data_IF_285375713301
#
_entry.id   IF_285375713301
#
_cell.length_a   1.000
_cell.length_b   1.000
_cell.length_c   1.000
_cell.angle_alpha   90.00
_cell.angle_beta   90.00
_cell.angle_gamma   90.00
#
_symmetry.space_group_name_H-M   'P 1'
#
loop_
_entity.id
_entity.type
_entity.pdbx_description
1 polymer ?
#
# COMPACT_ATOMS: atom_id res chain seq x y z
N UNK A 1 -15.15 -3.49 -2.13
CA UNK A 1 -15.09 -3.09 -0.77
C UNK A 1 -13.65 -4.04 -0.62
N UNK A 2 -12.34 -2.94 -0.07
CA UNK A 2 -11.12 -3.69 -0.30
C UNK A 2 -10.96 -4.61 1.44
N UNK A 3 -10.83 -5.58 1.04
CA UNK A 3 -10.85 -6.88 2.48
C UNK A 3 -8.92 -6.85 2.53
N UNK A 4 -9.03 -7.63 3.78
CA UNK A 4 -7.54 -7.96 4.21
C UNK A 4 -6.77 -8.63 3.05
N UNK A 5 -7.28 -8.95 1.86
CA UNK A 5 -6.23 -9.21 0.53
C UNK A 5 -5.37 -8.04 0.22
N UNK A 6 -5.96 -6.61 0.64
CA UNK A 6 -5.74 -5.59 -0.27
C UNK A 6 -4.31 -5.35 -0.17
N UNK A 7 -3.28 -5.70 0.95
CA UNK A 7 -2.24 -5.62 0.81
C UNK A 7 -1.23 -6.76 0.06
N UNK A 8 -1.80 -7.94 0.21
CA UNK A 8 -0.99 -8.78 -1.11
C UNK A 8 -1.42 -8.26 -2.75
N UNK A 9 -2.70 -7.48 -2.86
CA UNK A 9 -3.12 -7.82 -4.24
C UNK A 9 -2.18 -6.45 -4.03
N UNK A 10 -1.90 -5.48 -3.66
CA UNK A 10 -0.97 -3.88 -4.03
C UNK A 10 0.24 -4.35 -4.26
N UNK A 11 0.70 -5.66 -3.22
CA UNK A 11 2.49 -6.01 -3.76
C UNK A 11 2.43 -6.74 -5.15
N UNK A 12 1.34 -7.37 -5.72
CA UNK A 12 1.52 -8.31 -6.56
C UNK A 12 0.89 -6.75 -7.58
N UNK A 13 0.16 -5.95 -7.55
CA UNK A 13 0.68 -5.23 -8.63
C UNK A 13 1.46 -4.27 -9.34
N UNK A 14 2.28 -3.95 -7.88
CA UNK A 14 3.72 -3.37 -8.37
C UNK A 14 4.66 -4.62 -9.14
N UNK A 15 3.99 -5.62 -8.34
CA UNK A 15 5.41 -6.39 -9.46
C UNK A 15 4.71 -7.15 -10.48
N UNK A 16 3.42 -6.91 -11.00
CA UNK A 16 3.30 -7.20 -12.72
C UNK A 16 3.47 -5.45 -13.09
N UNK A 17 3.59 -4.62 -12.77
CA UNK A 17 3.89 -3.80 -13.11
C UNK A 17 5.42 -3.72 -13.70
N UNK A 18 5.97 -3.86 -13.01
CA UNK A 18 7.57 -3.78 -12.95
C UNK A 18 7.67 -5.32 -14.18
N UNK A 19 6.68 -5.91 -14.18
CA UNK A 19 7.21 -7.93 -15.03
C UNK A 19 6.84 -7.08 -16.34
N UNK A 20 6.01 -6.13 -16.90
CA UNK A 20 5.60 -6.15 -17.93
C UNK A 20 6.59 -4.50 -18.59
N UNK A 21 7.21 -4.07 -17.97
CA UNK A 21 8.03 -3.12 -18.30
C UNK A 21 9.48 -3.25 -18.22
N UNK A 22 10.04 -3.98 -17.51
CA UNK A 22 11.45 -4.91 -17.40
C UNK A 22 11.56 -5.84 -17.92
N UNK A 23 10.49 -6.97 -18.63
CA UNK A 23 10.72 -8.02 -19.46
C UNK A 23 10.23 -7.67 -21.14
N UNK A 24 11.62 -8.52 -21.77
CA UNK A 24 11.95 -8.81 -21.39
C UNK A 24 13.75 -8.64 -21.46
N UNK A 25 14.21 -7.52 -21.46
CA UNK A 25 14.86 -6.66 -21.04
C UNK A 25 14.84 -5.23 -20.05
N UNK A 26 15.60 -5.57 -18.90
CA UNK A 26 16.86 -5.63 -18.81
C UNK A 26 16.69 -7.63 -17.72
N UNK A 27 15.61 -8.05 -17.45
CA UNK A 27 15.42 -9.32 -16.83
C UNK A 27 14.41 -9.84 -18.30
N UNK A 28 15.35 -11.37 -18.27
CA UNK A 28 14.36 -11.91 -19.37
C UNK A 28 13.62 -12.77 -19.34
N UNK A 29 12.96 -12.43 -17.98
CA UNK A 29 11.54 -13.90 -17.82
C UNK A 29 10.92 -12.67 -16.71
N UNK A 30 9.08 -12.52 -17.02
CA UNK A 30 8.61 -12.29 -15.65
C UNK A 30 8.71 -13.16 -14.49
N UNK A 31 8.50 -14.17 -14.43
CA UNK A 31 8.96 -14.91 -12.85
C UNK A 31 9.87 -14.99 -12.40
N UNK A 32 11.00 -14.09 -12.84
CA UNK A 32 12.58 -13.51 -12.20
C UNK A 32 12.79 -12.47 -11.36
N UNK A 33 10.86 -11.92 -11.07
CA UNK A 33 10.55 -10.63 -10.29
C UNK A 33 9.49 -11.51 -9.41
N UNK A 34 9.76 -11.05 -8.05
CA UNK A 34 8.39 -11.52 -7.45
C UNK A 34 8.74 -10.95 -6.05
N UNK A 35 7.30 -10.92 -5.64
CA UNK A 35 7.86 -10.89 -4.09
C UNK A 35 8.27 -12.15 -3.21
N UNK A 36 9.58 -11.60 -2.40
CA UNK A 36 9.93 -12.54 -1.48
C UNK A 36 10.94 -11.90 -0.62
N UNK A 37 11.30 -12.61 0.24
CA UNK A 37 12.17 -11.80 1.08
C UNK A 37 13.55 -12.34 -0.08
N UNK A 38 14.12 -10.55 0.31
CA UNK A 38 16.15 -10.86 -0.42
C UNK A 38 17.04 -11.94 -0.29
N UNK A 39 16.47 -12.58 0.73
CA UNK A 39 17.42 -14.11 1.57
C UNK A 39 17.15 -15.30 0.73
N UNK A 40 15.84 -15.29 0.34
CA UNK A 40 15.35 -16.22 -0.56
C UNK A 40 15.00 -16.40 -2.32
N UNK A 41 15.89 -15.41 -2.41
CA UNK A 41 16.20 -14.91 -3.89
C UNK A 41 17.06 -15.81 -4.87
N UNK A 42 16.80 -17.28 -4.17
CA UNK A 42 17.74 -18.57 -5.26
C UNK A 42 17.54 -18.34 -6.59
N UNK A 43 16.40 -17.90 -7.01
CA UNK A 43 15.89 -17.85 -8.76
C UNK A 43 15.21 -16.62 -8.89
N UNK A 44 15.32 -15.34 -8.24
CA UNK A 44 14.91 -14.32 -8.73
C UNK A 44 16.15 -13.21 -8.74
N UNK A 45 15.89 -12.31 -9.70
CA UNK A 45 17.30 -11.18 -10.32
C UNK A 45 16.22 -9.92 -9.85
N UNK A 46 14.82 -9.84 -9.49
CA UNK A 46 14.10 -8.61 -8.97
C UNK A 46 13.36 -9.11 -7.37
N UNK A 47 13.68 -8.99 -6.53
CA UNK A 47 12.72 -9.37 -5.18
C UNK A 47 12.29 -7.88 -5.05
N UNK A 48 10.86 -7.68 -4.33
CA UNK A 48 10.31 -6.78 -3.46
C UNK A 48 10.11 -7.82 -2.23
N UNK A 49 10.33 -7.16 -0.73
CA UNK A 49 10.38 -7.64 0.21
C UNK A 49 9.25 -6.19 1.25
N UNK A 50 8.34 -6.79 1.67
CA UNK A 50 7.49 -5.96 2.00
C UNK A 50 7.69 -6.20 3.55
N UNK A 51 8.22 -5.14 4.27
CA UNK A 51 9.16 -4.38 5.63
C UNK A 51 8.73 -4.16 6.80
N UNK A 52 7.37 -3.14 5.85
CA UNK A 52 6.36 -2.33 6.95
C UNK A 52 5.53 -2.18 6.19
N UNK A 53 4.61 -1.98 7.42
CA UNK A 53 3.00 -1.66 7.19
C UNK A 53 2.91 -0.67 8.16
N UNK A 54 2.51 0.42 8.02
CA UNK A 54 2.31 1.59 8.66
C UNK A 54 0.71 2.62 7.99
N UNK A 55 0.10 3.08 9.76
CA UNK A 55 -1.38 3.26 9.28
C UNK A 55 -0.92 4.65 8.74
N UNK A 56 -1.94 5.55 7.40
CA UNK A 56 -1.47 6.79 7.40
C UNK A 56 -2.35 7.59 7.66
N UNK A 57 -2.07 8.16 8.37
CA UNK A 57 -2.87 9.36 9.63
C UNK A 57 -3.23 10.07 8.96
N UNK A 58 -2.79 10.90 8.01
CA UNK A 58 -2.58 12.10 7.25
C UNK A 58 -3.73 12.38 6.26
N UNK A 59 -4.61 13.39 6.96
CA UNK A 59 -5.94 13.41 5.63
C UNK A 59 -7.25 12.12 5.89
N UNK A 60 -6.90 11.93 7.24
CA UNK A 60 -8.18 10.59 6.92
C UNK A 60 -8.97 10.60 8.00
N UNK A 61 -10.37 11.22 7.83
CA UNK A 61 -11.20 11.02 8.41
C UNK A 61 -11.80 9.95 9.75
N UNK A 62 -11.79 9.87 10.92
CA UNK A 62 -11.80 8.83 11.59
C UNK A 62 -13.19 9.07 12.28
N UNK A 63 -13.90 7.66 12.18
CA UNK A 63 -15.36 7.71 12.74
C UNK A 63 -16.12 6.69 11.82
N UNK A 64 -17.39 7.06 11.97
CA UNK A 64 -18.41 6.61 11.45
C UNK A 64 -19.03 6.90 10.62
N UNK A 65 -19.37 6.47 9.11
CA UNK A 65 -20.28 6.69 8.43
C UNK A 65 -21.74 5.88 7.80
N UNK A 66 -22.59 6.73 7.34
CA UNK A 66 -24.06 6.48 7.05
C UNK A 66 -24.22 5.35 5.78
N UNK A 67 -24.11 4.13 6.17
CA UNK A 67 -24.46 3.19 5.04
C UNK A 67 -25.67 2.76 5.13
N UNK A 68 -26.92 3.44 5.86
CA UNK A 68 -28.22 3.19 5.45
C UNK A 68 -28.78 4.32 6.47
N UNK A 69 -29.86 4.11 6.46
CA UNK A 69 -31.07 4.91 7.54
C UNK A 69 -30.66 4.86 8.73
N UNK A 70 -30.42 3.73 9.33
CA UNK A 70 -30.18 3.00 10.62
C UNK A 70 -28.69 2.31 11.21
N UNK A 71 -28.13 2.51 10.03
CA UNK A 71 -26.55 1.90 10.12
C UNK A 71 -25.33 2.91 9.50
N UNK A 72 -24.74 2.51 10.83
CA UNK A 72 -23.30 3.28 10.35
C UNK A 72 -21.94 1.81 10.36
N UNK A 73 -21.09 2.38 9.48
CA UNK A 73 -20.18 1.71 9.49
C UNK A 73 -18.48 2.23 9.72
N UNK A 74 -17.60 2.16 9.99
CA UNK A 74 -16.62 2.39 10.36
C UNK A 74 -15.67 2.33 9.56
N UNK A 75 -15.27 3.60 9.01
CA UNK A 75 -14.56 4.15 7.88
C UNK A 75 -13.49 3.45 7.78
N UNK A 76 -12.79 3.03 5.92
CA UNK A 76 -11.70 2.44 6.14
C UNK A 76 -10.81 3.21 6.48
N UNK A 77 -9.31 2.06 6.51
CA UNK A 77 -7.93 2.70 7.16
C UNK A 77 -7.22 2.56 5.99
N UNK A 78 -5.93 3.77 5.66
CA UNK A 78 -5.29 3.76 4.46
C UNK A 78 -4.37 3.06 5.24
N UNK A 79 -3.30 2.79 4.42
CA UNK A 79 -1.75 1.97 4.73
C UNK A 79 -0.50 2.58 3.89
N UNK A 80 0.21 2.82 4.19
CA UNK A 80 1.63 2.65 4.07
C UNK A 80 2.49 1.42 3.71
N UNK A 81 2.79 1.48 2.42
CA UNK A 81 3.66 -0.24 2.50
C UNK A 81 5.16 0.15 2.06
N UNK A 82 5.29 0.05 2.57
CA UNK A 82 6.75 -0.05 2.25
C UNK A 82 7.85 -1.37 2.29
N UNK A 83 8.28 -1.18 0.57
CA UNK A 83 9.04 -2.79 -0.04
C UNK A 83 10.51 -2.48 -0.42
N UNK A 84 11.43 -2.84 0.32
CA UNK A 84 12.79 -2.96 0.25
C UNK A 84 12.91 -4.05 -1.61
N UNK A 85 13.44 -3.13 -2.76
CA UNK A 85 13.63 -3.45 -3.71
C UNK A 85 15.08 -3.81 -3.92
N UNK A 86 15.48 -5.05 -4.34
CA UNK A 86 17.10 -5.87 -4.26
C UNK A 86 17.19 -6.52 -5.63
N UNK A 87 18.29 -6.15 -6.68
CA UNK A 87 18.59 -6.94 -7.73
C UNK A 87 19.76 -7.97 -7.28
N UNK A 88 19.58 -9.14 -7.82
CA UNK A 88 19.93 -10.49 -7.79
C UNK A 88 20.73 -10.67 -9.02
N UNK A 89 21.95 -10.65 -9.64
CA UNK A 89 22.70 -10.63 -10.47
C UNK A 89 22.86 -12.26 -10.63
N UNK A 90 22.88 -13.05 -11.51
CA UNK A 90 23.12 -14.34 -11.79
C UNK A 90 24.56 -13.96 -13.10
N UNK A 91 25.02 -13.02 -13.15
CA UNK A 91 25.85 -12.73 -14.33
C UNK A 91 27.41 -13.31 -13.47
N UNK A 92 28.41 -13.51 -14.27
CA UNK A 92 29.63 -14.16 -14.16
C UNK A 92 30.18 -12.77 -13.04
N UNK A 93 31.18 -13.31 -12.16
CA UNK A 93 31.85 -11.93 -11.09
C UNK A 93 31.98 -10.64 -11.85
N UNK A 94 32.81 -10.52 -13.27
CA UNK A 94 33.42 -9.54 -13.52
C UNK A 94 32.36 -8.82 -14.31
N UNK A 95 30.90 -9.10 -14.49
CA UNK A 95 29.90 -8.49 -14.78
C UNK A 95 28.82 -8.13 -13.54
N UNK A 96 28.70 -8.83 -12.84
CA UNK A 96 27.77 -8.47 -11.62
C UNK A 96 27.48 -7.42 -11.28
N UNK A 97 28.14 -6.69 -10.86
CA UNK A 97 27.81 -5.44 -10.51
C UNK A 97 27.54 -4.75 -11.60
N UNK A 98 27.54 -4.80 -12.61
CA UNK A 98 26.98 -3.50 -13.43
C UNK A 98 25.60 -3.86 -14.42
N UNK A 99 25.39 -5.05 -14.32
CA UNK A 99 23.90 -6.22 -14.62
C UNK A 99 22.86 -6.15 -13.10
N UNK A 100 23.46 -5.94 -12.10
CA UNK A 100 23.03 -5.45 -11.11
C UNK A 100 22.19 -3.57 -10.92
N UNK A 101 23.28 -2.85 -11.66
CA UNK A 101 23.43 -1.08 -11.49
C UNK A 101 21.93 -0.85 -12.65
N UNK A 102 22.41 -2.10 -14.08
CA UNK A 102 21.17 -1.89 -15.23
C UNK A 102 19.69 -2.20 -14.48
N UNK A 103 19.61 -3.27 -13.94
CA UNK A 103 18.53 -3.96 -13.11
C UNK A 103 17.74 -2.90 -12.24
N UNK A 104 18.77 -2.10 -11.14
CA UNK A 104 18.29 -0.79 -10.51
C UNK A 104 17.95 0.39 -11.21
N UNK A 105 18.77 0.86 -12.10
CA UNK A 105 18.47 1.23 -13.33
C UNK A 105 16.93 1.51 -13.44
N UNK A 106 16.82 0.51 -14.57
CA UNK A 106 15.85 0.11 -15.22
C UNK A 106 14.33 0.36 -14.05
N UNK A 107 14.32 -0.39 -13.05
CA UNK A 107 13.10 -0.35 -11.73
C UNK A 107 13.06 0.67 -11.57
N UNK A 108 13.71 1.49 -11.41
CA UNK A 108 13.52 3.52 -10.78
C UNK A 108 12.94 3.98 -12.23
N UNK A 109 13.55 3.57 -13.12
CA UNK A 109 13.27 4.41 -14.42
C UNK A 109 11.29 4.20 -14.31
N UNK A 110 10.71 2.80 -14.89
CA UNK A 110 10.14 2.34 -14.53
C UNK A 110 8.58 2.78 -13.24
N UNK A 111 9.32 3.53 -12.34
CA UNK A 111 8.82 3.37 -10.68
C UNK A 111 8.82 4.66 -11.21
N UNK A 112 9.71 5.78 -11.69
CA UNK A 112 8.97 6.78 -11.66
C UNK A 112 8.06 7.81 -13.00
N UNK A 113 7.92 6.48 -14.01
CA UNK A 113 7.08 6.84 -15.18
C UNK A 113 6.03 6.34 -14.50
N UNK A 114 5.49 5.56 -14.24
CA UNK A 114 4.49 5.22 -13.15
C UNK A 114 3.76 5.64 -11.92
N UNK A 115 3.43 6.80 -11.61
CA UNK A 115 3.73 7.39 -10.33
C UNK A 115 2.29 6.73 -9.04
N UNK A 116 1.11 6.66 -10.46
CA UNK A 116 0.31 5.67 -9.28
C UNK A 116 0.13 4.02 -10.01
N UNK A 117 -0.34 3.26 -9.54
CA UNK A 117 -0.20 1.71 -10.04
C UNK A 117 -1.62 1.70 -11.02
N UNK A 118 -1.57 1.63 -12.50
CA UNK A 118 -2.49 1.91 -13.45
C UNK A 118 -3.47 0.64 -12.90
N UNK A 119 -5.10 0.70 -13.55
CA UNK A 119 -6.06 0.16 -13.01
C UNK A 119 -5.98 -1.38 -13.67
N UNK A 120 -5.35 -1.46 -14.81
CA UNK A 120 -4.85 -2.97 -15.28
C UNK A 120 -4.29 -3.81 -14.38
N UNK A 121 -3.23 -3.45 -13.41
CA UNK A 121 -2.87 -3.78 -12.73
C UNK A 121 -3.61 -4.37 -11.50
N UNK A 122 -4.45 -3.69 -11.18
CA UNK A 122 -4.84 -3.78 -9.67
C UNK A 122 -5.70 -5.02 -9.79
N UNK A 123 -5.92 -6.18 -9.16
CA UNK A 123 -6.70 -7.35 -9.14
C UNK A 123 -7.72 -7.26 -7.35
N UNK A 124 -8.51 -8.39 -7.55
CA UNK A 124 -9.59 -8.93 -6.54
C UNK A 124 -10.04 -7.35 -6.08
N UNK A 125 -9.90 -6.82 -4.63
CA UNK A 125 -11.31 -5.95 -4.06
C UNK A 125 -10.47 -4.94 -4.15
N UNK A 126 -9.14 -4.33 -4.29
CA UNK A 126 -8.95 -3.29 -5.22
C UNK A 126 -9.00 -2.56 -6.20
N UNK A 127 -9.29 -3.22 -7.23
CA UNK A 127 -10.10 -3.44 -8.48
C UNK A 127 -11.17 -2.81 -8.70
N UNK A 128 -12.10 -3.47 -7.61
CA UNK A 128 -13.42 -3.38 -7.28
C UNK A 128 -13.42 -1.79 -7.51
N UNK A 129 -12.80 -1.34 -6.47
CA UNK A 129 -12.56 -0.10 -5.63
C UNK A 129 -12.36 0.88 -6.27
N UNK A 130 -11.35 0.53 -8.00
CA UNK A 130 -10.77 1.40 -8.31
C UNK A 130 -9.40 1.92 -7.46
N UNK A 131 -9.09 1.72 -6.66
CA UNK A 131 -8.49 2.00 -5.97
C UNK A 131 -7.31 2.79 -6.70
N UNK A 132 -6.49 4.17 -5.60
CA UNK A 132 -5.62 4.74 -6.79
C UNK A 132 -4.68 4.80 -5.94
N UNK A 133 -3.24 3.97 -6.04
CA UNK A 133 -2.24 3.70 -5.05
C UNK A 133 -1.05 4.27 -5.72
N UNK A 134 -0.57 5.17 -4.77
CA UNK A 134 0.77 5.81 -5.27
C UNK A 134 1.99 5.54 -4.86
N UNK A 135 2.82 5.43 -6.26
CA UNK A 135 4.26 5.18 -5.93
C UNK A 135 5.14 5.76 -5.88
N UNK A 136 5.97 5.93 -4.34
CA UNK A 136 7.19 6.90 -4.39
C UNK A 136 8.17 6.09 -3.64
N UNK A 137 9.32 7.12 -4.61
CA UNK A 137 10.58 6.19 -4.49
C UNK A 137 10.92 6.83 -3.38
N UNK A 138 11.10 6.30 -1.86
CA UNK A 138 10.97 6.73 -0.59
C UNK A 138 12.81 6.99 -0.14
N UNK A 139 13.37 8.50 0.11
CA UNK A 139 14.59 8.79 0.36
C UNK A 139 14.83 7.92 1.49
N UNK A 140 15.54 7.17 1.39
CA UNK A 140 16.43 6.06 2.93
C UNK A 140 17.69 5.83 2.75
N UNK A 141 18.22 6.81 4.14
CA UNK A 141 19.48 6.61 4.27
C UNK A 141 20.28 5.66 4.64
N UNK A 142 21.33 5.72 4.58
CA UNK A 142 22.26 4.18 4.46
C UNK A 142 22.09 3.11 6.19
N UNK A 143 21.81 3.99 7.05
CA UNK A 143 21.53 3.38 8.44
C UNK A 143 20.10 2.49 8.04
N UNK A 144 19.36 3.34 7.88
CA UNK A 144 17.87 2.27 8.04
C UNK A 144 18.40 1.31 6.85
N UNK A 145 18.61 1.36 5.37
CA UNK A 145 18.64 0.25 4.77
C UNK A 145 19.79 -0.80 5.33
N UNK A 146 20.98 -0.67 5.77
CA UNK A 146 21.58 -1.25 6.65
C UNK A 146 20.89 -2.23 8.39
N UNK A 147 19.99 -1.35 8.30
CA UNK A 147 19.05 -1.87 9.53
C UNK A 147 18.00 -3.29 9.12
N UNK A 148 17.14 -2.85 8.02
CA UNK A 148 16.52 -3.53 7.14
C UNK A 148 17.25 -4.90 6.78
N UNK A 149 18.74 -4.84 6.29
CA UNK A 149 19.45 -5.57 5.84
C UNK A 149 19.91 -7.00 7.51
N UNK A 150 20.09 -6.32 8.11
CA UNK A 150 20.66 -6.93 9.19
C UNK A 150 19.56 -7.94 9.95
N UNK A 151 18.70 -7.45 9.54
CA UNK A 151 17.34 -8.70 9.52
C UNK A 151 16.92 -9.19 9.17
N UNK A 152 17.64 -9.37 8.13
CA UNK A 152 17.13 -10.34 6.20
C UNK A 152 18.18 -11.66 7.14
N UNK A 153 19.42 -11.19 7.76
CA UNK A 153 20.41 -11.98 7.81
C UNK A 153 21.27 -12.73 6.74
N UNK A 154 20.75 -11.48 5.67
CA UNK A 154 21.80 -11.58 4.80
C UNK A 154 22.67 -11.11 4.23
N UNK A 155 24.21 -10.97 3.58
CA UNK A 155 24.67 -10.18 3.27
C UNK A 155 24.56 -8.50 2.14
N UNK A 156 24.59 -7.53 2.82
CA UNK A 156 23.98 -6.27 1.72
C UNK A 156 23.91 -6.09 0.59
N UNK A 157 23.32 -5.81 -0.14
CA UNK A 157 22.85 -6.17 -1.54
C UNK A 157 22.59 -4.74 -2.28
N UNK A 158 22.93 -4.39 -3.51
CA UNK A 158 22.31 -3.24 -3.73
C UNK A 158 20.59 -3.07 -3.84
N UNK A 159 19.72 -1.97 -3.03
CA UNK A 159 18.50 -2.03 -2.86
C UNK A 159 18.10 -0.42 -2.90
N UNK A 160 16.75 -0.45 -2.72
CA UNK A 160 15.54 0.95 -2.55
C UNK A 160 14.66 0.68 -2.09
N UNK A 161 13.96 1.90 -1.22
CA UNK A 161 12.52 1.60 -1.13
C UNK A 161 11.69 1.99 -1.95
N UNK A 162 10.42 1.47 -2.10
CA UNK A 162 9.22 1.75 -2.86
C UNK A 162 8.21 1.69 -1.91
N UNK A 163 7.38 3.18 -2.16
CA UNK A 163 6.36 2.82 -0.51
C UNK A 163 5.27 3.38 -1.63
N UNK A 164 4.58 2.42 -1.26
CA UNK A 164 2.96 2.19 -1.77
C UNK A 164 2.01 3.20 -0.87
N UNK A 165 1.61 3.96 -1.38
CA UNK A 165 0.65 4.98 -0.41
C UNK A 165 -0.90 4.87 -0.88
N UNK A 166 -1.98 4.87 0.12
CA UNK A 166 -3.21 5.01 -0.29
C UNK A 166 -3.72 3.27 -0.42
N UNK A 167 -3.70 2.78 0.61
CA UNK A 167 -4.12 0.84 0.30
C UNK A 167 -4.85 1.07 1.23
N UNK A 168 -5.83 1.21 0.82
CA UNK A 168 -6.97 1.19 2.08
C UNK A 168 -7.87 -0.22 2.48
N UNK A 169 -7.97 -0.83 3.49
CA UNK A 169 -8.55 -1.96 4.44
C UNK A 169 -9.83 -1.31 4.60
N UNK A 170 -11.24 -2.07 4.44
CA UNK A 170 -12.29 -1.58 5.36
C UNK A 170 -12.60 -1.82 5.99
N UNK A 171 -13.39 -1.38 6.97
CA UNK A 171 -13.77 -2.36 8.37
C UNK A 171 -15.15 -3.02 8.14
N UNK A 172 -15.56 -4.05 8.76
CA UNK A 172 -16.53 -4.72 8.84
C UNK A 172 -17.57 -4.61 10.16
N UNK A 173 -16.94 -3.62 10.86
CA UNK A 173 -17.50 -2.90 12.51
C UNK A 173 -18.59 -1.91 11.73
N UNK A 174 -19.67 -2.55 11.85
CA UNK A 174 -21.09 -1.72 11.82
C UNK A 174 -21.44 -1.26 13.37
N UNK A 175 -22.64 -0.09 13.41
CA UNK A 175 -23.41 -0.02 14.29
C UNK A 175 -24.63 0.48 13.96
N UNK A 176 -25.46 0.52 14.64
CA UNK A 176 -27.15 0.83 14.77
C UNK A 176 -27.06 1.67 15.47
N UNK A 177 -28.21 3.14 14.83
CA UNK A 177 -28.32 4.17 15.04
C UNK A 177 -29.88 4.16 15.11
N UNK A 178 -30.04 4.63 16.14
CA UNK A 178 -31.88 5.18 16.34
C UNK A 178 -31.71 6.76 15.77
N UNK A 179 -32.61 7.17 14.43
CA UNK A 179 -32.66 8.75 14.43
C UNK A 179 -33.91 9.04 15.31
N UNK A 180 -33.98 10.17 15.43
CA UNK A 180 -35.22 10.97 16.17
C UNK A 180 -35.53 11.34 15.01
N UNK A 181 -36.97 10.41 14.71
CA UNK A 181 -37.54 11.17 13.63
C UNK A 181 -39.00 11.94 13.58
N UNK A 182 -39.56 12.21 14.97
CA UNK A 182 -39.98 13.13 15.59
C UNK A 182 -39.65 14.11 17.27
N UNK A 183 -40.18 15.45 16.89
CA UNK A 183 -40.06 16.50 18.15
C UNK A 183 -40.84 16.66 18.22
N UNK A 184 -41.70 16.66 19.45
CA UNK A 184 -42.85 17.20 19.91
C UNK A 184 -42.62 18.13 21.04
N UNK A 185 -42.54 19.36 20.65
CA UNK A 185 -42.42 20.31 21.73
C UNK A 185 -43.37 21.20 22.07
N UNK A 186 -44.43 20.59 23.48
CA UNK A 186 -45.16 21.27 24.26
C UNK A 186 -44.76 22.12 24.67
N UNK A 187 -45.32 23.71 24.30
CA UNK A 187 -45.03 24.78 24.97
C UNK A 187 -46.36 25.08 25.90
N UNK A 188 -45.66 25.60 27.29
CA UNK A 188 -46.71 25.83 28.17
C UNK A 188 -46.18 27.15 28.63
N UNK A 189 -47.38 28.09 28.25
CA UNK A 189 -47.46 29.29 28.81
C UNK A 189 -47.57 29.46 30.06
N UNK A 190 -46.50 29.92 31.01
CA UNK A 190 -46.62 29.94 32.58
C UNK A 190 -47.46 31.37 33.25
N UNK A 191 -48.41 31.24 33.23
CA UNK A 191 -49.68 32.28 34.01
C UNK A 191 -48.84 33.09 34.85
N UNK A 192 -48.50 34.56 34.44
CA UNK A 192 -48.16 35.49 35.71
C UNK A 192 -49.37 35.69 36.54
N UNK A 193 -48.99 35.30 38.11
CA UNK A 193 -49.64 34.98 38.89
C UNK A 193 -49.97 36.47 39.08
N UNK A 194 -50.78 36.98 39.41
CA UNK A 194 -51.04 38.51 39.83
C UNK A 194 -51.17 38.21 41.62
N UNK A 195 -50.04 39.77 41.26
CA UNK A 195 -49.72 39.75 43.24
C UNK A 195 -51.27 41.04 43.37
N UNK A 196 -51.37 40.30 44.00
CA UNK A 196 -52.88 41.14 44.87
C UNK A 196 -52.09 41.46 46.86
#
# INVERSE_FOLDING_TARGET
MADYTALVEAGNALVEMLRDNLTPEPIGNKELIALCSPHESENNQLTLYLYQVEEDTQGTESGYYPVSRTVERLRPTKYNLRFLVTAHSKAPAQMKEADQYRMVGAALQVLRDHPVIDQEYLSGSLAEQNAQIRVVLEKTNQDQLLKIWNNTSSTYKLSFVVLLSGVEIDSKKERRISRVTDVSIDTRQKSRGEMG
#
